data_IF_301857800896
#
_entry.id   IF_301857800896
#
_cell.length_a   1.000
_cell.length_b   1.000
_cell.length_c   1.000
_cell.angle_alpha   90.00
_cell.angle_beta   90.00
_cell.angle_gamma   90.00
#
_symmetry.space_group_name_H-M   'P 1'
#
loop_
_entity.id
_entity.type
_entity.pdbx_description
1 polymer ?
#
# COMPACT_ATOMS: atom_id res chain seq x y z
N UNK A 1 1.27 -15.86 8.74
CA UNK A 1 1.93 -15.64 9.89
C UNK A 1 2.43 -17.31 8.87
N UNK A 2 3.30 -17.71 9.74
CA UNK A 2 4.43 -18.83 9.91
C UNK A 2 3.61 -20.11 8.80
N UNK A 3 2.65 -20.66 9.49
CA UNK A 3 1.19 -21.88 8.90
C UNK A 3 1.38 -21.67 7.65
N UNK A 4 0.88 -20.29 7.16
CA UNK A 4 0.93 -19.90 5.81
C UNK A 4 1.56 -20.08 4.70
N UNK A 5 3.05 -19.41 5.18
CA UNK A 5 4.41 -19.54 4.36
C UNK A 5 4.81 -20.81 4.32
N UNK A 6 4.26 -21.53 5.03
CA UNK A 6 4.98 -23.22 4.79
C UNK A 6 4.03 -24.04 3.94
N UNK A 7 2.35 -23.32 3.86
CA UNK A 7 1.34 -23.81 2.70
C UNK A 7 2.18 -23.52 1.31
N UNK A 8 2.43 -22.48 1.28
CA UNK A 8 2.95 -21.98 -0.24
C UNK A 8 3.61 -22.97 -1.09
N UNK A 9 3.28 -23.12 -2.47
CA UNK A 9 3.93 -23.52 -3.42
C UNK A 9 5.46 -23.04 -3.52
N UNK A 10 6.18 -24.03 -4.38
CA UNK A 10 7.16 -23.81 -4.87
C UNK A 10 7.21 -22.35 -5.62
N UNK A 11 7.79 -21.02 -5.78
CA UNK A 11 8.04 -20.20 -6.71
C UNK A 11 6.82 -18.83 -6.56
N UNK A 12 6.34 -19.18 -5.37
CA UNK A 12 5.21 -18.33 -5.04
C UNK A 12 5.61 -17.06 -4.76
N UNK A 13 5.40 -16.00 -5.54
CA UNK A 13 5.51 -14.36 -4.97
C UNK A 13 4.32 -13.99 -3.61
N UNK A 14 5.06 -13.21 -3.07
CA UNK A 14 4.57 -12.80 -1.85
C UNK A 14 4.59 -11.19 -2.46
N UNK A 15 3.44 -10.44 -2.36
CA UNK A 15 3.73 -9.49 -2.47
C UNK A 15 2.41 -8.34 -1.76
N UNK A 16 2.94 -7.33 -0.75
CA UNK A 16 2.26 -6.70 -0.06
C UNK A 16 1.34 -4.88 -0.86
N UNK A 17 0.20 -4.99 -0.40
CA UNK A 17 -0.25 -4.28 -0.90
C UNK A 17 -1.31 -3.29 -0.05
N UNK A 18 -0.97 -3.51 1.31
CA UNK A 18 -1.60 -2.80 2.45
C UNK A 18 -0.98 -1.70 2.68
N UNK A 19 -0.91 -1.33 3.67
CA UNK A 19 0.00 -0.04 4.39
C UNK A 19 1.18 -0.36 5.00
N UNK A 20 1.14 -1.13 5.30
CA UNK A 20 2.55 -1.57 6.37
C UNK A 20 3.28 -2.81 5.87
N UNK A 21 4.49 -2.61 6.51
CA UNK A 21 5.56 -3.91 5.89
C UNK A 21 5.44 -5.01 6.78
N UNK A 22 4.78 -5.28 7.51
CA UNK A 22 4.56 -6.26 8.52
C UNK A 22 3.52 -6.92 8.11
N UNK A 23 2.19 -6.50 7.05
CA UNK A 23 1.48 -7.39 6.90
C UNK A 23 1.89 -9.13 6.05
N UNK A 24 3.11 -9.34 5.86
CA UNK A 24 3.63 -10.13 5.67
C UNK A 24 5.16 -10.38 6.38
N UNK A 25 4.68 -11.84 7.51
CA UNK A 25 5.50 -12.53 8.38
C UNK A 25 6.73 -12.48 7.76
N UNK A 26 7.48 -11.77 7.67
CA UNK A 26 9.13 -11.41 6.93
C UNK A 26 10.08 -11.81 8.32
N UNK A 27 9.76 -11.99 9.43
CA UNK A 27 10.57 -12.63 10.71
C UNK A 27 10.54 -14.23 10.45
N UNK A 28 9.19 -14.35 10.42
CA UNK A 28 9.41 -16.00 9.70
C UNK A 28 9.51 -16.67 8.91
N UNK A 29 9.83 -15.83 7.70
CA UNK A 29 9.96 -16.05 6.74
C UNK A 29 11.57 -16.28 6.70
N UNK A 30 11.92 -15.42 6.99
CA UNK A 30 13.83 -15.28 7.65
C UNK A 30 14.01 -16.65 8.27
N UNK A 31 13.23 -16.91 9.00
CA UNK A 31 13.91 -18.49 10.04
C UNK A 31 13.90 -19.20 9.67
N UNK A 32 12.69 -19.60 8.56
CA UNK A 32 12.44 -21.09 7.53
C UNK A 32 13.24 -20.53 6.49
N UNK A 33 14.22 -20.24 6.13
CA UNK A 33 14.98 -19.79 4.91
C UNK A 33 16.77 -20.38 5.27
N UNK A 34 16.86 -21.04 4.35
CA UNK A 34 17.86 -21.63 4.84
C UNK A 34 18.95 -20.85 4.10
N UNK A 35 18.36 -20.44 3.42
CA UNK A 35 19.34 -19.24 1.95
C UNK A 35 18.86 -18.23 1.58
N UNK A 36 19.12 -16.80 1.98
CA UNK A 36 18.57 -15.76 0.48
C UNK A 36 19.21 -15.66 -0.66
N UNK A 37 18.57 -15.21 -1.49
CA UNK A 37 19.33 -14.98 -3.08
C UNK A 37 18.29 -14.06 -3.52
N UNK A 38 19.28 -12.91 -4.27
CA UNK A 38 18.78 -11.64 -5.10
C UNK A 38 18.10 -12.42 -5.95
N UNK A 39 16.93 -11.96 -6.76
CA UNK A 39 16.58 -13.18 -8.19
C UNK A 39 16.75 -12.05 -8.75
N UNK A 40 16.25 -10.66 -8.85
CA UNK A 40 16.40 -9.87 -9.63
C UNK A 40 16.55 -8.40 -8.28
N UNK A 41 16.48 -7.05 -9.26
CA UNK A 41 16.05 -6.20 -8.03
C UNK A 41 14.78 -5.38 -7.53
N UNK A 42 14.71 -5.84 -6.64
CA UNK A 42 13.08 -5.56 -5.58
C UNK A 42 13.01 -7.10 -5.21
N UNK A 43 13.26 -8.18 -5.78
CA UNK A 43 12.50 -9.23 -5.59
C UNK A 43 13.76 -10.72 -4.40
N UNK A 44 13.67 -10.88 -3.55
CA UNK A 44 14.63 -11.46 -2.74
C UNK A 44 13.92 -12.78 -2.87
N UNK A 45 14.06 -14.18 -3.38
CA UNK A 45 14.26 -15.55 -2.74
C UNK A 45 14.84 -16.04 -1.66
N UNK A 46 13.84 -16.83 -0.74
CA UNK A 46 13.76 -17.57 0.42
C UNK A 46 14.27 -19.17 -0.01
N UNK A 47 15.09 -19.53 0.17
CA UNK A 47 15.30 -21.19 -0.45
C UNK A 47 15.17 -21.88 1.24
N UNK A 48 13.91 -22.38 1.34
CA UNK A 48 13.47 -23.14 2.39
C UNK A 48 14.00 -24.89 2.09
N UNK A 49 13.83 -25.26 3.61
CA UNK A 49 14.67 -26.76 4.13
C UNK A 49 14.58 -27.63 3.28
N UNK A 50 13.19 -27.73 2.68
CA UNK A 50 12.94 -28.73 1.35
C UNK A 50 12.90 -28.20 0.09
N UNK A 51 13.74 -27.54 -0.22
CA UNK A 51 13.76 -26.97 -1.83
C UNK A 51 13.12 -26.32 -2.16
N UNK A 52 11.74 -26.13 -1.88
CA UNK A 52 10.94 -24.54 -2.04
C UNK A 52 11.67 -23.65 -1.77
N UNK A 53 11.41 -22.37 -3.33
CA UNK A 53 11.74 -21.08 -3.18
C UNK A 53 10.48 -20.33 -2.73
N UNK A 54 10.70 -19.37 -2.34
CA UNK A 54 9.55 -18.32 -1.95
C UNK A 54 10.47 -16.52 -2.40
N UNK A 55 9.64 -15.95 -2.99
CA UNK A 55 9.77 -14.56 -3.81
C UNK A 55 9.06 -13.37 -2.95
N UNK A 56 9.79 -12.70 -1.68
CA UNK A 56 9.27 -11.75 -1.28
C UNK A 56 9.67 -10.14 -2.48
N UNK A 57 8.42 -9.55 -2.53
CA UNK A 57 9.11 -8.62 -4.12
C UNK A 57 8.84 -7.23 -3.08
N UNK A 58 9.78 -6.33 -2.96
CA UNK A 58 10.02 -4.75 -2.38
C UNK A 58 10.07 -4.45 -0.65
N UNK A 59 10.64 -5.97 -0.65
CA UNK A 59 10.79 -5.88 0.91
C UNK A 59 9.85 -6.48 1.90
N UNK A 60 8.75 -6.67 1.26
CA UNK A 60 7.25 -6.70 2.16
C UNK A 60 6.48 -5.44 1.79
N UNK A 61 6.99 -4.23 1.62
CA UNK A 61 6.24 -2.67 1.57
C UNK A 61 5.50 -2.81 0.10
N UNK A 62 4.67 -2.01 0.65
CA UNK A 62 4.01 -1.67 -0.66
C UNK A 62 3.84 -1.71 -2.27
N UNK A 63 3.77 -2.31 -3.15
CA UNK A 63 4.39 -3.08 -4.07
C UNK A 63 4.24 -2.29 -5.21
N UNK A 64 3.22 -1.66 -5.19
CA UNK A 64 3.12 -0.52 -6.59
C UNK A 64 3.98 1.04 -5.91
N UNK A 65 4.21 1.14 -4.94
CA UNK A 65 5.21 2.38 -5.14
C UNK A 65 6.67 1.57 -4.44
N UNK A 66 6.98 0.71 -3.98
CA UNK A 66 8.11 -0.62 -4.11
C UNK A 66 8.90 -0.23 -5.10
N UNK A 67 8.13 -1.05 -6.29
CA UNK A 67 8.53 -1.33 -7.38
C UNK A 67 7.58 -0.99 -8.42
N UNK A 68 7.04 0.36 -8.34
CA UNK A 68 6.20 1.01 -9.55
C UNK A 68 5.84 2.41 -8.96
N UNK A 69 5.21 3.33 -9.98
CA UNK A 69 5.74 4.76 -9.53
C UNK A 69 4.52 5.19 -8.86
N UNK A 70 3.69 4.20 -8.19
CA UNK A 70 2.12 4.49 -6.90
C UNK A 70 1.37 4.61 -8.08
N UNK A 71 0.47 5.59 -7.84
CA UNK A 71 -0.73 6.16 -8.60
C UNK A 71 -0.78 7.24 -9.45
N UNK A 72 -0.61 7.29 -10.73
CA UNK A 72 -1.15 8.26 -11.65
C UNK A 72 -1.11 9.50 -11.18
N UNK A 73 -0.20 10.49 -11.87
CA UNK A 73 -0.64 12.19 -11.53
C UNK A 73 -1.32 12.73 -11.09
N UNK A 74 -2.44 12.37 -12.55
CA UNK A 74 -3.91 12.53 -12.47
C UNK A 74 -5.22 12.21 -11.17
N UNK A 75 -4.64 10.84 -10.66
CA UNK A 75 -5.18 10.39 -9.30
C UNK A 75 -4.78 10.71 -8.62
N UNK A 76 -3.70 10.95 -8.21
CA UNK A 76 -3.01 11.96 -6.93
C UNK A 76 -3.72 13.21 -7.18
N UNK A 77 -3.50 14.03 -8.20
CA UNK A 77 -4.35 15.28 -8.59
C UNK A 77 -5.77 15.47 -7.65
N UNK A 78 -6.78 14.40 -8.04
CA UNK A 78 -7.79 14.28 -7.43
C UNK A 78 -7.91 13.81 -5.81
N UNK A 79 -7.15 13.60 -5.42
CA UNK A 79 -6.81 12.90 -4.00
C UNK A 79 -6.01 14.29 -3.44
N UNK A 80 -5.49 15.11 -3.83
CA UNK A 80 -4.48 16.03 -3.24
C UNK A 80 -5.99 17.39 -3.29
N UNK A 81 -6.92 17.68 -4.20
CA UNK A 81 -7.82 18.24 -4.46
C UNK A 81 -9.35 18.12 -3.32
N UNK A 82 -9.00 16.51 -2.88
CA UNK A 82 -10.11 16.69 -1.92
C UNK A 82 -9.50 16.63 -0.23
N UNK A 83 -7.92 16.92 -0.84
CA UNK A 83 -7.52 16.95 0.74
C UNK A 83 -7.32 18.33 1.17
N UNK A 84 -6.99 19.58 0.11
CA UNK A 84 -7.02 20.47 0.46
C UNK A 84 -8.12 21.34 0.79
N UNK A 85 -9.95 21.11 -0.21
CA UNK A 85 -10.59 21.79 0.63
C UNK A 85 -11.28 20.95 1.79
N UNK A 86 -10.70 19.43 1.79
CA UNK A 86 -11.17 18.80 3.43
C UNK A 86 -10.53 20.16 4.55
N UNK A 87 -8.70 20.54 4.17
CA UNK A 87 -8.46 21.14 5.42
C UNK A 87 -9.17 22.42 5.17
N UNK A 88 -9.43 22.90 4.46
CA UNK A 88 -10.54 24.32 4.01
C UNK A 88 -11.06 24.25 4.64
N UNK A 89 -12.43 23.01 5.13
CA UNK A 89 -13.47 22.96 5.42
C UNK A 89 -13.31 23.15 7.27
N UNK A 90 -12.48 22.29 7.48
CA UNK A 90 -12.02 22.20 8.80
C UNK A 90 -11.29 23.54 8.97
N UNK A 91 -11.05 24.62 8.85
CA UNK A 91 -10.22 25.88 9.01
C UNK A 91 -11.25 26.75 9.52
N UNK A 92 -12.38 26.87 8.45
CA UNK A 92 -13.43 27.32 8.34
C UNK A 92 -15.18 26.88 9.13
N UNK A 93 -14.75 26.11 9.56
CA UNK A 93 -15.86 24.96 10.40
C UNK A 93 -15.17 25.25 11.83
N UNK A 94 -14.06 25.22 12.11
CA UNK A 94 -13.26 24.60 13.33
C UNK A 94 -14.40 24.79 14.43
N UNK A 95 -14.66 26.05 15.20
CA UNK A 95 -15.29 26.17 16.33
C UNK A 95 -16.87 25.63 16.63
N UNK A 96 -17.29 24.72 15.12
CA UNK A 96 -18.53 23.88 15.17
C UNK A 96 -18.21 22.20 15.27
N UNK A 97 -17.45 22.00 14.88
CA UNK A 97 -17.01 21.13 14.75
C UNK A 97 -16.15 20.18 16.06
N UNK A 98 -17.08 19.17 16.45
CA UNK A 98 -16.26 17.94 17.52
C UNK A 98 -15.41 17.09 17.30
N UNK A 99 -14.17 16.81 18.08
CA UNK A 99 -13.58 16.17 18.39
C UNK A 99 -13.91 14.42 17.25
N UNK A 100 -13.40 14.18 16.28
CA UNK A 100 -13.94 13.00 15.98
C UNK A 100 -13.37 12.92 14.26
N UNK A 101 -13.53 11.27 13.62
CA UNK A 101 -13.11 11.16 12.57
C UNK A 101 -14.56 11.82 11.42
N UNK A 102 -13.91 12.79 11.09
CA UNK A 102 -15.63 13.68 9.82
C UNK A 102 -15.44 13.19 8.57
N UNK A 103 -15.96 12.36 8.05
CA UNK A 103 -16.35 12.31 6.69
C UNK A 103 -16.02 13.26 5.17
N UNK A 104 -15.34 13.05 4.52
CA UNK A 104 -15.51 14.35 3.33
C UNK A 104 -16.96 14.87 3.10
N UNK A 105 -17.28 16.18 3.71
CA UNK A 105 -18.66 16.27 3.17
C UNK A 105 -18.54 16.10 1.87
N UNK A 106 -19.66 15.86 1.47
CA UNK A 106 -20.45 15.36 0.10
C UNK A 106 -20.67 16.48 -0.97
N UNK A 107 -20.58 18.06 -0.56
CA UNK A 107 -20.82 19.04 -1.47
C UNK A 107 -19.03 19.52 -1.62
N UNK A 108 -18.36 19.08 -1.38
CA UNK A 108 -17.16 19.30 -1.58
C UNK A 108 -16.08 18.21 -2.52
N UNK A 109 -16.80 16.95 -2.39
CA UNK A 109 -16.31 15.46 -3.05
C UNK A 109 -16.97 15.66 -4.45
N UNK A 110 -18.61 16.35 -4.64
CA UNK A 110 -19.09 17.24 -5.88
C UNK A 110 -18.07 17.74 -6.38
N UNK A 111 -17.83 18.60 -5.60
CA UNK A 111 -17.24 19.99 -6.19
C UNK A 111 -15.77 19.50 -6.75
N UNK A 112 -14.95 18.68 -6.61
CA UNK A 112 -14.08 18.08 -7.09
C UNK A 112 -14.30 16.83 -8.32
N UNK A 113 -15.54 16.10 -8.34
CA UNK A 113 -16.23 15.79 -9.33
C UNK A 113 -16.30 16.47 -10.09
N UNK A 114 -16.82 17.87 -10.17
CA UNK A 114 -17.45 19.07 -11.12
C UNK A 114 -16.03 19.63 -12.26
N UNK A 115 -15.17 19.96 -11.39
CA UNK A 115 -13.75 20.33 -11.58
C UNK A 115 -12.72 19.50 -12.43
N UNK A 116 -12.91 18.07 -12.03
CA UNK A 116 -12.48 17.12 -13.13
C UNK A 116 -13.33 17.11 -14.38
N UNK A 117 -14.31 16.89 -14.15
CA UNK A 117 -15.09 17.01 -15.45
C UNK A 117 -14.91 18.08 -16.54
N UNK A 118 -14.59 19.09 -15.70
CA UNK A 118 -14.65 20.65 -16.81
C UNK A 118 -13.12 20.50 -17.44
N UNK A 119 -12.01 19.87 -16.92
CA UNK A 119 -10.35 19.22 -17.17
C UNK A 119 -10.43 18.38 -18.51
N UNK A 120 -11.18 17.26 -18.57
CA UNK A 120 -11.39 16.38 -19.59
C UNK A 120 -11.66 17.35 -21.08
#
# INVERSE_FOLDING_TARGET
GEEELARCKDGALLANAGHFGYEIDKDSLARMAIERQKARDGVEGYILEDGRTLYLLGEGELVNLALGDGHPVEIMDISFALQALSLEYLVRNAAGLSPQVISVPEEIDEHVARMVLASL
#
